data_IF_734312301542
#
_entry.id   IF_734312301542
#
_cell.length_a   1.000
_cell.length_b   1.000
_cell.length_c   1.000
_cell.angle_alpha   90.00
_cell.angle_beta   90.00
_cell.angle_gamma   90.00
#
_symmetry.space_group_name_H-M   'P 1'
#
loop_
_entity.id
_entity.type
_entity.pdbx_description
1 polymer ?
#
# COMPACT_ATOMS: atom_id res chain seq x y z
N UNK A 1 16.89 5.20 -14.22
CA UNK A 1 15.12 4.72 -14.94
C UNK A 1 14.61 3.15 -14.69
N UNK A 2 13.90 3.25 -14.21
CA UNK A 2 13.16 1.60 -13.75
C UNK A 2 11.44 2.34 -13.76
N UNK A 3 10.80 1.56 -14.17
CA UNK A 3 9.13 1.91 -14.50
C UNK A 3 9.25 0.98 -13.37
N UNK A 4 8.04 1.24 -12.81
CA UNK A 4 6.96 0.76 -11.66
C UNK A 4 6.27 0.30 -12.94
N UNK A 5 5.81 -0.69 -13.27
CA UNK A 5 5.15 -2.03 -13.54
C UNK A 5 3.80 -2.01 -12.91
N UNK A 6 2.67 -1.65 -13.09
CA UNK A 6 1.17 -1.92 -12.53
C UNK A 6 0.83 -3.20 -13.38
N UNK A 7 -0.02 -4.02 -12.84
CA UNK A 7 -0.53 -5.32 -13.29
C UNK A 7 -1.48 -5.79 -13.10
N UNK A 8 -2.52 -5.35 -13.99
CA UNK A 8 -3.90 -5.59 -13.90
C UNK A 8 -5.05 -7.15 -13.86
N UNK A 9 -5.94 -7.45 -13.54
CA UNK A 9 -6.17 -8.49 -13.34
C UNK A 9 -7.81 -9.02 -13.63
N UNK A 10 -8.33 -7.94 -13.85
CA UNK A 10 -9.68 -7.45 -14.16
C UNK A 10 -10.78 -8.99 -14.38
N UNK A 11 -11.67 -9.56 -13.46
CA UNK A 11 -12.51 -10.33 -13.99
C UNK A 11 -14.16 -9.86 -14.44
N UNK A 12 -13.76 -9.12 -15.80
CA UNK A 12 -15.44 -8.78 -16.68
C UNK A 12 -14.98 -9.01 -17.95
N UNK A 13 -15.81 -9.97 -18.63
CA UNK A 13 -16.04 -10.46 -20.45
C UNK A 13 -14.54 -10.80 -20.98
N UNK A 14 -13.73 -10.10 -20.91
CA UNK A 14 -12.23 -10.37 -21.21
C UNK A 14 -11.23 -10.50 -20.61
N UNK A 15 -9.93 -11.58 -20.99
CA UNK A 15 -9.60 -12.28 -20.25
C UNK A 15 -7.98 -11.51 -20.23
N UNK A 16 -7.75 -10.23 -20.06
CA UNK A 16 -7.02 -9.54 -20.50
C UNK A 16 -6.25 -8.93 -18.99
N UNK A 17 -4.84 -8.95 -18.85
CA UNK A 17 -4.04 -8.13 -18.03
C UNK A 17 -3.63 -6.86 -18.79
N UNK A 18 -4.04 -5.35 -17.78
CA UNK A 18 -3.49 -4.32 -18.69
C UNK A 18 -1.95 -3.89 -17.60
N UNK A 19 -0.71 -3.98 -18.46
CA UNK A 19 0.29 -3.46 -17.92
C UNK A 19 0.33 -1.84 -18.18
N UNK A 20 0.43 -1.03 -17.10
CA UNK A 20 0.15 0.49 -16.63
C UNK A 20 2.06 1.01 -16.42
N UNK A 21 2.50 1.73 -17.13
CA UNK A 21 4.03 2.48 -16.39
C UNK A 21 3.90 3.67 -17.18
N UNK A 22 2.73 4.49 -17.12
CA UNK A 22 2.69 5.96 -17.63
C UNK A 22 2.66 6.79 -15.98
N UNK A 23 3.79 7.72 -16.22
CA UNK A 23 4.14 8.31 -15.29
C UNK A 23 3.10 9.48 -14.84
N UNK A 24 2.54 9.95 -13.75
CA UNK A 24 1.84 10.67 -13.36
C UNK A 24 0.68 10.55 -12.45
N UNK A 25 0.24 9.14 -12.79
CA UNK A 25 -1.03 8.12 -11.52
C UNK A 25 -0.29 8.59 -10.47
N UNK A 26 -1.90 8.69 -9.46
CA UNK A 26 -2.23 9.07 -8.08
C UNK A 26 -2.17 7.54 -7.55
N UNK A 27 -0.99 7.51 -7.03
CA UNK A 27 -0.69 5.87 -6.26
C UNK A 27 -0.25 6.01 -5.01
N UNK A 28 -0.90 5.22 -3.97
CA UNK A 28 -0.89 4.89 -2.31
C UNK A 28 -0.30 4.28 -1.88
N UNK A 29 0.64 4.48 -1.01
CA UNK A 29 1.17 3.84 -0.43
C UNK A 29 0.71 2.71 0.54
N UNK A 30 0.93 1.36 0.58
CA UNK A 30 -0.02 0.32 1.29
C UNK A 30 0.90 -0.71 1.67
N UNK A 31 1.12 -1.07 3.11
CA UNK A 31 2.07 -2.25 3.50
C UNK A 31 1.53 -3.83 2.70
N UNK A 32 2.10 -4.26 2.45
CA UNK A 32 1.77 -5.84 1.86
C UNK A 32 1.94 -6.75 3.21
N UNK A 33 0.45 -7.88 3.06
CA UNK A 33 0.58 -8.47 3.32
C UNK A 33 0.41 -10.01 2.54
N UNK A 34 1.06 -11.05 3.84
CA UNK A 34 1.11 -12.59 3.13
C UNK A 34 1.13 -13.45 4.20
N UNK A 35 -0.43 -14.47 3.53
CA UNK A 35 -0.81 -14.87 4.49
C UNK A 35 -1.31 -14.74 6.05
N UNK A 36 -1.99 -13.59 5.95
CA UNK A 36 -2.39 -12.78 7.13
C UNK A 36 -1.41 -12.25 8.55
N UNK A 37 -0.56 -12.33 7.84
CA UNK A 37 1.04 -11.13 8.16
C UNK A 37 1.42 -10.20 7.58
N UNK A 38 1.31 -9.20 7.93
CA UNK A 38 2.05 -7.63 7.69
C UNK A 38 3.53 -7.93 7.22
N UNK A 39 4.27 -7.67 6.42
CA UNK A 39 5.61 -7.51 5.90
C UNK A 39 6.37 -7.08 7.02
N UNK A 40 5.93 -5.39 7.86
CA UNK A 40 6.36 -4.55 8.29
C UNK A 40 6.87 -5.05 9.62
N UNK A 41 7.72 -5.24 10.10
CA UNK A 41 7.87 -5.75 11.44
C UNK A 41 8.35 -4.80 12.25
N UNK A 42 8.60 -4.89 13.74
CA UNK A 42 8.76 -3.87 14.49
C UNK A 42 10.38 -3.39 14.35
N UNK A 43 11.41 -4.56 13.85
CA UNK A 43 12.59 -4.20 13.82
C UNK A 43 12.75 -3.16 12.71
N UNK A 44 12.02 -3.18 11.25
CA UNK A 44 12.15 -2.32 10.40
C UNK A 44 11.67 -0.68 10.57
N UNK A 45 10.82 -0.69 11.97
CA UNK A 45 10.30 0.54 12.18
C UNK A 45 11.50 0.81 13.03
N UNK A 46 12.16 0.22 14.11
CA UNK A 46 13.39 1.18 14.56
C UNK A 46 14.58 1.12 13.92
N UNK A 47 14.82 0.50 12.96
CA UNK A 47 15.74 1.00 12.03
C UNK A 47 15.24 1.86 10.74
N UNK A 48 14.17 2.26 10.59
CA UNK A 48 13.67 3.47 10.17
C UNK A 48 13.53 4.51 11.11
N UNK A 49 13.62 4.66 12.41
CA UNK A 49 14.03 5.56 13.27
C UNK A 49 15.07 5.58 13.98
N UNK A 50 16.09 4.87 13.84
CA UNK A 50 17.41 5.30 14.27
C UNK A 50 18.18 5.95 12.77
N UNK A 51 17.64 5.96 11.97
CA UNK A 51 18.04 6.29 10.54
C UNK A 51 18.67 5.35 9.59
N UNK A 52 19.06 4.09 9.58
CA UNK A 52 19.75 3.01 9.25
C UNK A 52 18.95 2.68 7.61
N UNK A 53 17.36 3.06 7.91
CA UNK A 53 16.55 2.55 6.62
C UNK A 53 16.05 3.68 6.50
N UNK A 54 16.19 3.75 4.50
CA UNK A 54 15.44 5.29 4.40
C UNK A 54 13.97 4.55 4.03
N UNK A 55 12.77 4.97 3.81
CA UNK A 55 11.45 4.91 2.80
C UNK A 55 11.62 4.07 1.84
N UNK A 56 12.57 4.68 0.84
CA UNK A 56 13.12 3.87 -0.38
C UNK A 56 13.67 2.49 -0.32
N UNK A 57 14.41 2.21 0.25
CA UNK A 57 14.62 0.73 0.86
C UNK A 57 13.30 -0.24 1.45
N UNK A 58 12.17 0.34 1.64
CA UNK A 58 11.00 -0.36 2.19
C UNK A 58 10.47 -0.90 0.75
N UNK A 59 10.76 -0.12 0.23
CA UNK A 59 9.52 -0.09 -1.58
C UNK A 59 10.55 -1.28 -2.10
N UNK A 60 11.79 -1.14 -2.25
CA UNK A 60 12.97 -1.91 -3.07
C UNK A 60 12.82 -3.37 -2.16
N UNK A 61 12.80 -3.42 -0.84
CA UNK A 61 12.44 -4.60 -0.13
C UNK A 61 11.39 -5.28 -0.36
N UNK A 62 10.12 -4.50 -1.28
CA UNK A 62 8.48 -4.86 -1.31
C UNK A 62 8.39 -4.76 -0.10
N UNK A 63 8.37 -4.20 1.14
CA UNK A 63 7.27 -4.74 2.31
C UNK A 63 6.77 -3.39 1.93
N UNK A 64 6.35 -2.06 1.30
CA UNK A 64 5.66 -0.88 0.66
C UNK A 64 5.14 -1.59 -0.75
N UNK A 65 4.27 -1.08 -1.24
CA UNK A 65 3.42 -1.36 -2.17
C UNK A 65 2.88 0.09 -3.06
N UNK A 66 2.71 0.81 -3.91
CA UNK A 66 2.25 1.63 -4.47
C UNK A 66 1.12 1.35 -5.16
N UNK A 67 -0.22 1.55 -4.73
CA UNK A 67 -1.37 1.23 -5.51
C UNK A 67 -2.01 2.34 -6.42
N UNK A 68 -2.35 2.07 -7.57
CA UNK A 68 -3.00 3.10 -8.37
C UNK A 68 -4.31 2.89 -7.92
N UNK A 69 -5.41 3.94 -8.72
CA UNK A 69 -6.36 4.00 -8.30
C UNK A 69 -7.44 2.72 -9.32
N UNK A 70 -6.97 2.02 -10.14
CA UNK A 70 -7.21 0.76 -10.56
C UNK A 70 -7.00 -0.65 -10.69
N UNK A 71 -6.03 -0.85 -9.71
CA UNK A 71 -5.65 -1.86 -9.09
C UNK A 71 -6.11 -1.84 -7.71
N UNK A 72 -6.36 -0.63 -7.08
CA UNK A 72 -7.00 -0.63 -5.41
C UNK A 72 -8.33 -1.36 -5.82
N UNK A 73 -8.84 -1.87 -6.74
CA UNK A 73 -10.23 -2.34 -6.97
C UNK A 73 -10.14 -3.95 -6.94
N UNK A 74 -8.86 -4.19 -7.24
CA UNK A 74 -9.10 -6.10 -7.24
C UNK A 74 -8.47 -6.10 -6.14
N UNK A 75 -7.80 -5.53 -5.22
CA UNK A 75 -6.95 -5.77 -3.45
C UNK A 75 -8.30 -5.48 -2.94
N UNK A 76 -7.95 -6.63 -1.95
CA UNK A 76 -8.62 -6.40 -0.24
C UNK A 76 -7.44 -5.95 0.81
N UNK A 77 -8.00 -4.91 1.18
CA UNK A 77 -7.13 -3.99 2.25
C UNK A 77 -7.82 -3.78 3.37
N UNK A 78 -7.37 -3.95 4.68
CA UNK A 78 -7.21 -3.46 5.80
C UNK A 78 -7.38 -2.26 6.47
N UNK A 79 -7.96 -1.87 7.72
CA UNK A 79 -7.62 -0.80 8.16
C UNK A 79 -6.61 -0.98 9.16
N UNK A 80 -6.55 -2.07 10.16
CA UNK A 80 -6.04 -2.44 11.34
C UNK A 80 -5.23 -3.49 10.62
N UNK A 81 -4.20 -4.14 11.36
CA UNK A 81 -3.13 -5.44 11.62
C UNK A 81 -4.23 -6.22 12.55
N UNK A 82 -4.94 -6.39 12.78
CA UNK A 82 -6.03 -7.56 13.88
C UNK A 82 -6.85 -7.71 13.42
N UNK A 83 -7.62 -7.06 12.20
CA UNK A 83 -8.53 -7.68 11.17
C UNK A 83 -8.51 -8.04 9.75
N UNK A 84 -6.86 -8.15 9.98
CA UNK A 84 -6.05 -8.91 9.05
C UNK A 84 -6.28 -10.70 8.46
N UNK A 85 -7.24 -11.22 7.59
CA UNK A 85 -7.54 -12.46 7.13
C UNK A 85 -6.43 -12.74 6.61
N UNK A 86 -6.62 -14.05 6.18
CA UNK A 86 -5.70 -15.11 4.93
C UNK A 86 -5.83 -14.33 3.48
N UNK A 87 -7.03 -13.42 3.57
CA UNK A 87 -7.37 -13.42 2.14
C UNK A 87 -6.90 -11.70 2.00
N UNK A 88 -6.70 -11.15 3.11
CA UNK A 88 -5.96 -9.50 2.73
C UNK A 88 -4.58 -9.28 2.70
N UNK A 89 -4.54 -8.45 1.41
CA UNK A 89 -3.37 -8.52 0.52
C UNK A 89 -2.93 -6.85 1.20
N UNK A 90 -3.34 -5.89 2.08
CA UNK A 90 -2.74 -5.15 1.81
C UNK A 90 -3.50 -4.61 3.53
N UNK A 91 -2.86 -3.28 3.76
CA UNK A 91 -2.72 -3.18 5.16
C UNK A 91 -2.86 -1.47 4.81
N UNK A 92 -3.51 -0.59 5.56
CA UNK A 92 -3.47 0.86 5.52
C UNK A 92 -2.22 1.32 6.57
N UNK A 93 -1.16 2.28 6.35
CA UNK A 93 -0.45 2.64 7.09
C UNK A 93 -0.71 3.52 8.35
N UNK A 94 -1.45 4.16 8.23
CA UNK A 94 -2.31 5.64 9.18
C UNK A 94 -3.44 4.71 8.87
N UNK A 95 -4.33 4.38 9.55
CA UNK A 95 -5.90 3.96 9.50
C UNK A 95 -6.85 5.25 8.76
N UNK A 96 -7.88 5.29 9.71
CA UNK A 96 -8.87 6.55 8.93
C UNK A 96 -8.31 8.05 8.61
N UNK A 97 -7.41 8.08 9.64
CA UNK A 97 -6.81 9.40 8.95
C UNK A 97 -6.15 9.91 7.98
N UNK A 98 -5.51 8.92 7.50
CA UNK A 98 -5.13 8.91 5.99
C UNK A 98 -6.16 9.05 4.94
N UNK A 99 -7.22 9.34 4.87
CA UNK A 99 -8.31 9.38 4.21
C UNK A 99 -8.53 11.31 4.28
N UNK A 100 -7.78 11.90 4.65
CA UNK A 100 -8.05 12.84 5.04
C UNK A 100 -7.19 14.02 4.65
N UNK A 101 -7.81 14.77 4.40
CA UNK A 101 -6.39 16.43 3.56
C UNK A 101 -6.00 17.40 4.61
N UNK A 102 -4.95 17.66 4.64
CA UNK A 102 -3.72 18.36 5.65
C UNK A 102 -5.11 19.74 6.50
N UNK A 103 -5.89 20.59 5.81
CA UNK A 103 -6.76 21.30 6.12
C UNK A 103 -7.80 20.67 7.08
N UNK A 104 -7.83 19.35 7.14
CA UNK A 104 -9.18 19.00 7.78
C UNK A 104 -8.39 18.23 9.10
N UNK A 105 -7.32 17.13 8.82
CA UNK A 105 -6.45 17.04 9.95
C UNK A 105 -5.86 17.82 11.28
N UNK A 106 -6.69 19.14 10.63
CA UNK A 106 -6.59 20.11 12.57
C UNK A 106 -8.30 20.03 12.65
N UNK A 107 -9.09 19.55 12.61
CA UNK A 107 -10.00 19.26 13.55
C UNK A 107 -9.51 18.29 14.47
N UNK A 108 -10.17 18.47 16.35
CA UNK A 108 -9.86 17.49 16.94
C UNK A 108 -10.93 16.46 17.05
N UNK A 109 -10.60 15.10 17.27
CA UNK A 109 -11.80 14.57 17.55
C UNK A 109 -12.72 14.08 16.09
N UNK A 110 -12.18 13.89 14.64
CA UNK A 110 -12.61 12.91 13.63
C UNK A 110 -12.16 11.43 13.54
#
# INVERSE_FOLDING_TARGET
MNADLNVKKTQCLQRCVYLAADGGRLCRPLVIVKKGKSKVKKHHIKELFDGELTFDAFLRDGLIEYLDADEQNDVMVTLSKEEATSETTHIQINGSSSKIGAAAGLIPYM
#
